data_IF_563061576187
#
_entry.id   IF_563061576187
#
_cell.length_a   1.000
_cell.length_b   1.000
_cell.length_c   1.000
_cell.angle_alpha   90.00
_cell.angle_beta   90.00
_cell.angle_gamma   90.00
#
_symmetry.space_group_name_H-M   'P 1'
#
loop_
_entity.id
_entity.type
_entity.pdbx_description
1 polymer ?
#
# COMPACT_ATOMS: atom_id res chain seq x y z
N UNK A 1 -13.05 3.65 -9.60
CA UNK A 1 -12.09 2.61 -9.32
C UNK A 1 -11.55 2.72 -7.76
N UNK A 2 -11.45 1.62 -7.09
CA UNK A 2 -11.14 2.05 -5.38
C UNK A 2 -10.17 0.97 -4.88
N UNK A 3 -9.36 1.30 -4.10
CA UNK A 3 -8.17 0.85 -3.86
C UNK A 3 -8.31 0.42 -1.69
N UNK A 4 -7.82 -0.27 -1.16
CA UNK A 4 -7.61 -0.50 -0.20
C UNK A 4 -5.53 -0.70 0.27
N UNK A 5 -5.10 0.11 0.69
CA UNK A 5 -3.55 -0.70 1.11
C UNK A 5 -3.66 -0.98 2.82
N UNK A 6 -3.33 -1.97 2.89
CA UNK A 6 -3.43 -2.61 4.40
C UNK A 6 -1.91 -2.63 4.81
N UNK A 7 -1.69 -2.23 6.11
CA UNK A 7 -0.47 -2.49 6.47
C UNK A 7 -0.36 -3.33 8.09
N UNK A 8 0.36 -3.95 8.55
CA UNK A 8 0.58 -3.83 9.71
C UNK A 8 0.86 -2.72 10.55
N UNK A 9 0.42 -2.55 11.49
CA UNK A 9 0.23 -1.19 12.58
C UNK A 9 1.39 -1.49 13.20
N UNK A 10 2.17 -2.41 13.71
CA UNK A 10 3.23 -2.52 14.64
C UNK A 10 4.28 -2.31 13.86
N UNK A 11 4.39 -2.84 12.60
CA UNK A 11 5.20 -2.25 11.27
C UNK A 11 5.48 -0.98 11.22
N UNK A 12 4.65 -0.50 10.73
CA UNK A 12 3.95 1.08 10.57
C UNK A 12 4.75 2.03 11.80
N UNK A 13 4.23 1.49 13.16
CA UNK A 13 4.43 2.33 14.93
C UNK A 13 6.27 2.27 14.84
N UNK A 14 6.41 1.16 14.40
CA UNK A 14 8.38 0.67 14.41
C UNK A 14 8.25 -0.31 15.84
N UNK A 15 7.11 -0.86 16.15
CA UNK A 15 7.41 -1.93 17.33
C UNK A 15 7.72 -3.31 16.81
N UNK A 16 7.76 -3.56 16.06
CA UNK A 16 8.68 -5.25 15.31
C UNK A 16 9.80 -4.48 15.44
N UNK A 17 10.49 -3.72 15.68
CA UNK A 17 12.34 -3.50 15.84
C UNK A 17 13.15 -3.56 14.96
N UNK A 18 12.39 -3.07 13.67
CA UNK A 18 12.95 -3.37 12.26
C UNK A 18 13.29 -2.30 11.73
N UNK A 19 13.72 -1.29 12.00
CA UNK A 19 13.79 0.38 11.00
C UNK A 19 13.74 -0.48 9.44
N UNK A 20 14.40 -1.16 9.01
CA UNK A 20 14.00 -1.10 7.56
C UNK A 20 12.52 -1.01 6.59
N UNK A 21 11.96 -2.27 7.70
CA UNK A 21 10.53 -2.16 7.33
C UNK A 21 9.57 -1.82 8.09
N UNK A 22 10.00 -0.40 8.99
CA UNK A 22 9.38 0.55 9.45
C UNK A 22 8.94 1.30 8.52
N UNK A 23 10.57 2.02 7.70
CA UNK A 23 10.60 3.11 6.71
C UNK A 23 9.87 2.79 5.32
N UNK A 24 9.86 1.20 4.94
CA UNK A 24 9.32 1.07 3.52
C UNK A 24 7.81 0.93 4.12
N UNK A 25 7.11 1.07 5.09
CA UNK A 25 6.12 0.60 5.65
C UNK A 25 5.78 2.12 5.84
N UNK A 26 6.39 3.06 6.31
CA UNK A 26 5.22 4.51 5.98
C UNK A 26 5.80 5.15 5.20
N UNK A 27 6.64 4.78 4.20
CA UNK A 27 6.41 5.43 2.55
C UNK A 27 5.28 5.14 2.03
N UNK A 28 4.68 3.27 2.21
CA UNK A 28 3.95 3.28 1.48
C UNK A 28 2.61 4.18 1.98
N UNK A 29 2.32 3.90 2.92
CA UNK A 29 0.90 4.51 4.02
C UNK A 29 1.35 6.34 3.38
N UNK A 30 2.44 6.93 3.29
CA UNK A 30 2.59 8.02 3.02
C UNK A 30 1.83 8.44 1.34
N UNK A 31 2.44 7.67 0.63
CA UNK A 31 1.91 7.45 -0.86
C UNK A 31 0.18 7.42 -0.57
N UNK A 32 0.19 6.46 -0.59
CA UNK A 32 -1.14 5.99 -0.17
C UNK A 32 -2.45 7.37 -0.02
N UNK A 33 -2.11 7.96 1.25
CA UNK A 33 -2.37 9.04 1.70
C UNK A 33 -2.43 10.42 0.73
N UNK A 34 -1.49 10.26 0.33
CA UNK A 34 -0.59 11.39 -1.13
C UNK A 34 -2.12 11.19 -1.92
N UNK A 35 -1.74 10.31 -2.46
CA UNK A 35 -3.08 9.91 -3.59
C UNK A 35 -4.02 9.74 -3.09
N UNK A 36 -5.24 9.44 -1.98
CA UNK A 36 -6.09 10.22 -1.39
C UNK A 36 -6.43 11.62 -1.42
N UNK A 37 -5.86 12.37 -0.80
CA UNK A 37 -5.55 13.84 -0.83
C UNK A 37 -6.11 14.20 -2.54
N UNK A 38 -5.55 13.70 -3.58
CA UNK A 38 -5.77 13.99 -4.92
C UNK A 38 -6.74 13.01 -5.76
N UNK A 39 -7.35 11.76 -5.34
CA UNK A 39 -8.15 10.71 -6.17
C UNK A 39 -8.62 11.28 -7.13
N UNK A 40 -8.90 12.33 -6.95
CA UNK A 40 -10.00 12.49 -8.45
C UNK A 40 -8.78 12.75 -9.62
N UNK A 41 -7.93 13.43 -9.75
CA UNK A 41 -6.96 13.58 -10.83
C UNK A 41 -6.71 12.64 -11.39
N UNK A 42 -7.04 11.07 -10.94
CA UNK A 42 -7.01 9.64 -11.21
C UNK A 42 -7.96 8.90 -11.16
N UNK A 43 -9.45 9.25 -11.02
CA UNK A 43 -10.29 8.67 -11.62
C UNK A 43 -10.64 7.62 -10.57
N UNK A 44 -9.81 8.14 -9.14
CA UNK A 44 -9.90 7.28 -7.98
C UNK A 44 -11.11 7.79 -7.08
N UNK A 45 -12.48 6.45 -6.72
CA UNK A 45 -13.67 6.50 -6.03
C UNK A 45 -13.03 6.86 -4.82
N UNK A 46 -12.24 5.98 -4.29
CA UNK A 46 -11.63 5.82 -2.78
C UNK A 46 -10.28 5.15 -2.54
N UNK A 47 -9.52 5.87 -1.27
CA UNK A 47 -8.09 5.08 -1.44
C UNK A 47 -8.57 4.91 0.61
N UNK A 48 -8.65 3.51 0.70
CA UNK A 48 -8.45 3.38 1.97
C UNK A 48 -6.91 2.60 2.62
N UNK A 49 -6.78 2.74 3.79
CA UNK A 49 -5.51 2.68 4.48
C UNK A 49 -6.03 2.41 5.98
N UNK A 50 -5.69 0.70 6.06
CA UNK A 50 -6.42 0.06 6.95
C UNK A 50 -5.34 -0.52 8.11
N UNK A 51 -4.54 -0.05 9.11
CA UNK A 51 -3.89 -0.44 10.28
C UNK A 51 -4.59 -2.20 10.87
N UNK A 52 -3.46 -2.90 10.16
CA UNK A 52 -4.02 -4.17 10.68
C UNK A 52 -3.29 -4.66 12.30
N UNK A 53 -4.07 -4.88 12.80
CA UNK A 53 -3.57 -5.29 14.43
C UNK A 53 -3.37 -7.22 14.64
N UNK A 54 -1.81 -7.47 15.25
CA UNK A 54 -1.75 -8.93 15.27
C UNK A 54 -2.82 -9.87 16.06
N UNK A 55 -3.28 -10.78 15.25
CA UNK A 55 -4.24 -11.35 15.69
C UNK A 55 -5.60 -10.86 14.95
N UNK A 56 -5.87 -9.91 14.69
CA UNK A 56 -6.75 -9.32 13.81
C UNK A 56 -6.46 -10.03 12.44
N UNK A 57 -7.84 -10.80 11.96
CA UNK A 57 -8.15 -11.58 10.50
C UNK A 57 -7.88 -10.82 9.24
N UNK A 58 -7.11 -9.23 9.59
CA UNK A 58 -7.11 -8.29 8.70
C UNK A 58 -7.90 -7.73 8.18
N UNK A 59 -9.10 -7.57 8.93
CA UNK A 59 -10.57 -7.62 8.39
C UNK A 59 -10.73 -5.96 6.92
N UNK A 60 -11.16 -6.50 6.28
CA UNK A 60 -10.97 -5.25 5.30
C UNK A 60 -11.85 -4.33 5.87
N UNK A 61 -11.59 -3.27 5.63
CA UNK A 61 -12.41 -1.93 5.85
C UNK A 61 -13.08 -1.62 4.66
N UNK A 62 -12.83 -2.13 3.86
CA UNK A 62 -13.73 -1.51 2.49
C UNK A 62 -14.03 -2.40 1.20
N UNK A 63 -12.88 -3.27 1.26
CA UNK A 63 -12.89 -4.50 -0.15
C UNK A 63 -12.49 -6.22 0.37
N UNK A 64 -13.50 -6.42 1.01
CA UNK A 64 -13.74 -7.85 1.66
C UNK A 64 -12.41 -9.14 0.67
N UNK A 65 -11.20 -8.55 0.51
CA UNK A 65 -10.08 -9.61 0.04
C UNK A 65 -9.65 -9.91 1.09
N UNK A 66 -9.04 -11.23 0.91
CA UNK A 66 -7.74 -12.10 2.09
C UNK A 66 -6.85 -12.75 1.10
N UNK A 67 -5.56 -12.39 1.61
CA UNK A 67 -4.32 -13.01 0.95
C UNK A 67 -4.15 -13.84 1.59
N UNK A 68 -3.39 -14.58 1.54
CA UNK A 68 -2.76 -15.99 1.93
C UNK A 68 -1.63 -16.27 1.24
N UNK A 69 -0.99 -16.91 1.91
CA UNK A 69 0.67 -17.56 1.31
C UNK A 69 0.72 -18.97 2.11
N UNK A 70 1.36 -19.94 1.46
CA UNK A 70 1.95 -21.43 2.03
C UNK A 70 3.63 -21.23 2.10
N UNK A 71 3.75 -20.69 3.53
CA UNK A 71 4.91 -21.10 4.15
C UNK A 71 5.43 -21.86 5.39
N UNK A 72 6.08 -23.02 5.03
CA UNK A 72 6.77 -23.85 5.99
C UNK A 72 5.49 -24.64 6.33
N UNK A 73 4.64 -25.29 4.90
CA UNK A 73 3.51 -26.43 5.31
C UNK A 73 2.07 -25.60 6.69
N UNK A 74 2.39 -24.09 6.65
CA UNK A 74 1.29 -23.45 7.11
C UNK A 74 0.51 -22.14 6.33
N UNK A 75 -0.41 -22.10 6.87
CA UNK A 75 -0.89 -21.28 5.55
C UNK A 75 -0.86 -19.84 6.70
N UNK A 76 -0.21 -18.70 5.82
CA UNK A 76 0.02 -17.37 6.74
C UNK A 76 -0.86 -16.35 6.15
N UNK A 77 -1.50 -15.57 6.65
CA UNK A 77 -2.35 -14.21 6.17
C UNK A 77 -1.26 -13.17 6.09
N UNK A 78 -1.54 -12.62 5.04
CA UNK A 78 -0.75 -11.05 4.36
C UNK A 78 -1.16 -10.28 4.70
N UNK A 79 -0.53 -9.71 5.82
CA UNK A 79 -0.95 -8.42 6.89
C UNK A 79 -1.14 -7.20 6.43
N UNK A 80 0.15 -6.88 5.07
CA UNK A 80 0.65 -5.78 4.27
C UNK A 80 -0.15 -6.46 2.50
N UNK A 81 -1.08 -5.66 2.30
CA UNK A 81 -1.26 -5.91 0.98
C UNK A 81 -1.64 -4.75 0.09
N UNK A 82 -1.70 -4.59 -0.94
CA UNK A 82 -2.64 -3.64 -1.62
C UNK A 82 -3.67 -4.10 -2.79
N UNK A 83 -4.87 -3.79 -2.20
CA UNK A 83 -6.29 -4.23 -3.24
C UNK A 83 -6.74 -3.46 -3.68
N UNK A 84 -6.91 -3.29 -5.28
CA UNK A 84 -7.60 -2.46 -6.43
C UNK A 84 -8.89 -3.02 -6.29
N UNK A 85 -9.76 -2.78 -6.70
CA UNK A 85 -10.97 -2.93 -7.50
C UNK A 85 -11.68 -1.92 -8.69
N UNK A 86 -11.64 -2.36 -9.72
CA UNK A 86 -12.32 -1.62 -10.79
C UNK A 86 -13.29 -1.43 -11.17
N UNK A 87 -14.11 -0.66 -11.85
CA UNK A 87 -15.43 -0.25 -12.53
C UNK A 87 -16.04 -1.68 -12.78
N UNK A 88 -15.49 -2.68 -13.12
CA UNK A 88 -16.18 -3.78 -13.63
C UNK A 88 -16.32 -5.03 -12.70
N UNK A 89 -15.79 -4.78 -11.32
CA UNK A 89 -15.55 -5.78 -10.00
C UNK A 89 -14.46 -6.64 -10.40
N UNK A 90 -13.38 -6.30 -11.02
CA UNK A 90 -12.21 -6.89 -11.08
C UNK A 90 -10.97 -6.50 -9.68
N UNK A 91 -10.36 -7.30 -9.10
CA UNK A 91 -9.87 -7.47 -8.22
C UNK A 91 -8.03 -7.78 -8.69
N UNK A 92 -7.61 -6.52 -8.34
CA UNK A 92 -6.28 -6.87 -8.27
C UNK A 92 -5.67 -7.04 -6.93
N UNK A 93 -4.69 -7.79 -6.48
CA UNK A 93 -3.84 -7.50 -5.29
C UNK A 93 -2.47 -7.80 -5.63
N UNK A 94 -1.83 -6.91 -4.51
CA UNK A 94 -0.36 -6.91 -4.39
C UNK A 94 0.10 -6.89 -3.29
N UNK A 95 0.44 -8.65 -2.67
CA UNK A 95 0.92 -8.95 -1.60
C UNK A 95 2.63 -8.27 -1.13
N UNK A 96 3.35 -8.22 -2.30
CA UNK A 96 4.70 -8.02 -1.95
C UNK A 96 5.18 -6.45 -1.84
N UNK A 97 5.90 -6.10 -0.94
CA UNK A 97 5.65 -4.71 -0.61
C UNK A 97 6.24 -3.72 -1.60
N UNK A 98 7.34 -4.69 -2.58
CA UNK A 98 8.35 -3.57 -3.44
C UNK A 98 6.95 -3.49 -4.50
N UNK A 99 5.93 -4.16 -5.39
CA UNK A 99 5.02 -4.13 -6.15
C UNK A 99 3.95 -3.16 -5.35
N UNK A 100 3.59 -3.02 -4.42
CA UNK A 100 3.00 -2.42 -4.06
C UNK A 100 3.39 -0.74 -3.52
N UNK A 101 4.50 -0.50 -3.66
CA UNK A 101 5.61 0.79 -3.67
C UNK A 101 5.31 1.02 -4.83
N UNK A 102 5.82 0.46 -6.03
CA UNK A 102 6.11 0.17 -7.25
C UNK A 102 4.09 0.88 -8.05
N UNK A 103 3.64 0.81 -7.26
CA UNK A 103 2.28 0.96 -7.52
C UNK A 103 2.05 2.32 -7.43
N UNK A 104 2.32 2.38 -5.77
CA UNK A 104 1.61 3.78 -5.32
C UNK A 104 2.64 5.00 -5.65
N UNK A 105 3.96 4.58 -6.30
CA UNK A 105 4.81 5.58 -6.43
C UNK A 105 4.21 6.10 -7.91
N UNK A 106 3.92 4.98 -8.86
CA UNK A 106 3.56 5.60 -10.11
C UNK A 106 2.09 6.46 -10.03
N UNK A 107 1.18 6.08 -8.89
CA UNK A 107 0.16 6.78 -9.09
C UNK A 107 0.70 8.32 -8.04
N UNK A 108 1.32 8.34 -7.53
CA UNK A 108 1.59 9.90 -7.15
C UNK A 108 2.48 10.47 -8.23
N UNK A 109 3.08 9.98 -9.31
CA UNK A 109 3.84 10.54 -10.39
C UNK A 109 2.77 10.70 -11.56
N UNK A 110 1.71 9.93 -11.91
CA UNK A 110 0.44 10.27 -12.70
C UNK A 110 -0.26 11.57 -12.34
N UNK A 111 -0.17 11.29 -10.80
CA UNK A 111 -1.07 12.72 -9.98
C UNK A 111 -0.32 14.31 -10.56
N UNK A 112 1.10 14.09 -9.97
CA UNK A 112 2.07 14.62 -10.06
C UNK A 112 1.58 15.35 -11.75
N UNK A 113 1.71 14.42 -12.63
CA UNK A 113 2.00 15.15 -14.30
C UNK A 113 0.71 15.65 -14.59
N UNK A 114 -0.70 15.79 -13.67
CA UNK A 114 -1.90 16.31 -14.26
C UNK A 114 -2.05 17.52 -13.42
N UNK A 115 -1.11 17.61 -12.23
CA UNK A 115 -1.54 19.21 -11.77
C UNK A 115 -0.45 20.24 -11.34
N UNK A 116 -0.23 21.13 -11.05
CA UNK A 116 0.40 22.51 -11.38
C UNK A 116 0.71 22.90 -9.91
N UNK A 117 0.50 21.79 -8.64
CA UNK A 117 1.00 21.84 -7.56
C UNK A 117 1.97 20.52 -7.34
N UNK A 118 3.05 20.53 -6.62
CA UNK A 118 4.26 19.08 -6.03
C UNK A 118 3.44 18.30 -5.24
N UNK A 119 3.16 17.00 -5.64
CA UNK A 119 2.42 16.27 -5.71
C UNK A 119 3.44 14.79 -4.77
N UNK A 120 5.05 15.57 -5.37
CA UNK A 120 5.84 14.30 -4.58
C UNK A 120 5.47 13.91 -3.01
N UNK A 121 6.42 12.87 -2.74
CA UNK A 121 6.22 11.98 -1.57
C UNK A 121 8.07 11.72 -1.27
N UNK A 122 8.31 12.06 -0.32
CA UNK A 122 9.61 11.70 0.34
C UNK A 122 9.51 10.10 0.36
N UNK A 123 10.64 9.30 -0.16
CA UNK A 123 10.73 8.23 -0.22
C UNK A 123 12.06 7.87 0.83
N UNK A 124 12.29 6.83 1.32
CA UNK A 124 13.36 6.52 2.09
C UNK A 124 14.14 5.76 1.38
N UNK A 125 15.72 5.69 1.68
CA UNK A 125 16.95 5.04 0.87
C UNK A 125 16.44 3.27 0.95
N UNK A 126 15.55 2.55 1.50
CA UNK A 126 15.08 1.41 1.40
C UNK A 126 14.33 1.08 0.35
N UNK A 127 13.24 2.61 0.43
CA UNK A 127 12.30 1.99 -0.53
C UNK A 127 12.77 2.40 -1.77
N UNK A 128 13.69 3.59 -2.22
CA UNK A 128 14.59 3.96 -3.35
C UNK A 128 15.21 2.55 -3.84
N UNK A 129 16.15 2.17 -2.97
CA UNK A 129 17.06 0.95 -3.34
C UNK A 129 16.20 -0.64 -3.72
N UNK A 130 14.63 -0.49 -3.30
CA UNK A 130 13.74 -1.39 -3.56
C UNK A 130 13.26 -1.20 -4.97
N UNK A 131 13.00 0.05 -5.35
CA UNK A 131 12.28 0.14 -6.59
C UNK A 131 13.45 0.62 -7.86
N UNK A 132 14.73 0.22 -7.62
CA UNK A 132 16.07 0.62 -8.45
C UNK A 132 16.56 -0.61 -8.98
N UNK A 133 16.12 -1.83 -8.62
CA UNK A 133 17.08 -3.31 -8.37
C UNK A 133 16.17 -3.76 -10.07
N UNK A 134 15.60 -3.26 -10.78
CA UNK A 134 15.17 -3.76 -12.48
C UNK A 134 15.53 -3.35 -13.57
#
# INVERSE_FOLDING_TARGET
MRMELRVCKRCFEGDHGNERKTAVTRDMVACARRIREYKDLIELDALYVTMVEEGDRGGAEALPVYVASIERDQIQMNDTQLVMEDEQGNVLVYPEPEDILEVLTRNVDQIDARTRQDVTVDISDESATMLSVR
#
